data_IF_122446235382
#
_entry.id   IF_122446235382
#
_cell.length_a   1.000
_cell.length_b   1.000
_cell.length_c   1.000
_cell.angle_alpha   90.00
_cell.angle_beta   90.00
_cell.angle_gamma   90.00
#
_symmetry.space_group_name_H-M   'P 1'
#
loop_
_entity.id
_entity.type
_entity.pdbx_description
1 polymer ?
#
# COMPACT_ATOMS: atom_id res chain seq x y z
N UNK A 1 40.06 15.74 36.84
CA UNK A 1 40.27 15.19 35.42
C UNK A 1 39.78 14.11 35.09
N UNK A 2 39.50 12.95 35.83
CA UNK A 2 39.15 11.67 35.38
C UNK A 2 37.57 11.52 34.45
N UNK A 3 36.81 12.66 35.82
CA UNK A 3 35.68 12.49 34.75
C UNK A 3 35.25 13.03 33.93
N UNK A 4 36.33 14.23 33.52
CA UNK A 4 36.00 14.58 31.88
C UNK A 4 36.01 13.45 30.62
N UNK A 5 37.10 12.86 31.21
CA UNK A 5 37.17 11.72 30.31
C UNK A 5 35.87 10.69 29.60
N UNK A 6 35.41 10.45 31.04
CA UNK A 6 34.23 9.94 30.94
C UNK A 6 33.27 10.18 30.04
N UNK A 7 33.03 11.56 30.19
CA UNK A 7 31.42 12.48 30.21
C UNK A 7 31.94 12.57 28.29
N UNK A 8 33.57 12.63 28.04
CA UNK A 8 33.67 12.75 26.55
C UNK A 8 33.79 11.94 25.88
N UNK A 9 33.61 10.27 26.19
CA UNK A 9 33.58 9.39 25.42
C UNK A 9 32.18 8.90 25.80
N UNK A 10 31.62 9.38 26.38
CA UNK A 10 29.61 8.65 26.60
C UNK A 10 28.97 9.85 25.34
N UNK A 11 29.84 11.46 25.64
CA UNK A 11 29.54 12.41 24.29
C UNK A 11 29.68 11.47 22.78
N UNK A 12 30.95 10.82 22.85
CA UNK A 12 31.66 10.18 21.29
C UNK A 12 30.63 9.13 21.05
N UNK A 13 30.63 8.15 21.97
CA UNK A 13 29.43 6.96 21.48
C UNK A 13 27.97 7.65 21.00
N UNK A 14 27.53 8.51 22.06
CA UNK A 14 26.08 9.17 21.66
C UNK A 14 25.88 9.46 20.37
N UNK A 15 27.05 10.75 19.98
CA UNK A 15 27.34 11.38 18.68
C UNK A 15 27.64 10.08 17.76
N UNK A 16 28.20 8.67 17.82
CA UNK A 16 28.58 7.72 16.74
C UNK A 16 27.04 7.01 16.77
N UNK A 17 26.58 6.92 17.89
CA UNK A 17 25.46 6.32 17.64
C UNK A 17 24.34 6.93 16.80
N UNK A 18 24.03 8.15 16.76
CA UNK A 18 23.09 9.05 16.28
C UNK A 18 23.70 9.28 14.79
N UNK A 19 24.70 9.27 14.43
CA UNK A 19 25.24 9.35 12.95
C UNK A 19 24.75 8.16 12.33
N UNK A 20 25.19 6.69 12.40
CA UNK A 20 24.57 5.44 12.18
C UNK A 20 23.12 5.46 11.88
N UNK A 21 22.75 5.55 13.15
CA UNK A 21 20.54 6.04 13.02
C UNK A 21 20.47 6.51 12.01
N UNK A 22 20.96 7.76 11.54
CA UNK A 22 20.73 9.06 10.58
C UNK A 22 21.21 8.48 9.11
N UNK A 23 22.05 7.38 9.04
CA UNK A 23 22.68 6.75 8.24
C UNK A 23 21.53 5.64 7.76
N UNK A 24 21.25 4.82 8.54
CA UNK A 24 20.43 3.82 8.17
C UNK A 24 19.13 4.82 8.29
N UNK A 25 18.48 5.51 8.20
CA UNK A 25 17.12 6.25 8.39
C UNK A 25 17.33 6.82 6.88
N UNK A 26 18.68 7.41 6.20
CA UNK A 26 18.87 7.87 5.36
C UNK A 26 18.74 6.97 4.09
N UNK A 27 18.92 5.15 4.47
CA UNK A 27 18.90 4.08 3.57
C UNK A 27 17.80 3.84 3.28
N UNK A 28 16.91 3.70 4.45
CA UNK A 28 15.92 2.99 4.20
C UNK A 28 14.45 4.17 3.67
N UNK A 29 14.69 5.83 3.87
CA UNK A 29 14.21 6.64 3.38
C UNK A 29 14.31 6.49 1.81
N UNK A 30 15.37 6.45 1.58
CA UNK A 30 15.89 6.17 0.18
C UNK A 30 15.07 4.84 -0.81
N UNK A 31 15.40 3.51 -0.08
CA UNK A 31 14.97 2.12 -0.31
C UNK A 31 13.70 2.60 -0.78
N UNK A 32 12.69 3.33 0.33
CA UNK A 32 11.19 3.32 0.04
C UNK A 32 10.52 4.46 -0.57
N UNK A 33 11.59 5.65 -0.56
CA UNK A 33 10.37 7.02 -1.36
C UNK A 33 10.18 6.65 -2.84
N UNK A 34 10.99 5.68 -3.26
CA UNK A 34 10.31 5.39 -4.43
C UNK A 34 9.29 4.20 -4.59
N UNK A 35 8.77 4.20 -3.44
CA UNK A 35 7.63 2.91 -3.21
C UNK A 35 6.09 3.81 -3.43
N UNK A 36 5.99 5.03 -2.76
CA UNK A 36 5.20 6.09 -2.78
C UNK A 36 3.84 4.93 -4.26
N UNK A 37 2.97 5.01 -3.92
CA UNK A 37 1.92 4.99 -5.24
C UNK A 37 2.08 3.60 -5.68
N UNK A 38 3.28 2.55 -4.66
CA UNK A 38 3.16 0.95 -5.09
C UNK A 38 2.37 0.19 -4.17
N UNK A 39 1.79 -0.93 -5.00
CA UNK A 39 1.41 -2.25 -4.22
C UNK A 39 2.71 -3.16 -3.67
N UNK A 40 2.68 -3.31 -2.13
CA UNK A 40 3.87 -3.74 -1.20
C UNK A 40 2.91 -4.81 -0.20
N UNK A 41 3.80 -6.12 -0.46
CA UNK A 41 2.98 -7.21 0.66
C UNK A 41 3.97 -7.21 1.81
N UNK A 42 2.93 -7.57 2.98
CA UNK A 42 3.80 -7.49 4.71
C UNK A 42 2.95 -8.29 5.28
N UNK A 43 3.67 -8.51 6.33
CA UNK A 43 2.92 -9.13 7.73
C UNK A 43 2.64 -8.26 8.37
N UNK A 44 1.52 -8.98 9.05
CA UNK A 44 0.71 -7.63 9.89
C UNK A 44 1.18 -8.35 11.34
N UNK A 45 1.79 -7.08 12.30
CA UNK A 45 2.33 -6.97 13.46
C UNK A 45 0.99 -6.66 14.51
N UNK A 46 0.70 -7.09 15.69
CA UNK A 46 -0.13 -6.11 16.72
C UNK A 46 0.53 -5.76 17.33
N UNK A 47 0.47 -4.48 17.81
CA UNK A 47 1.53 -3.98 18.70
C UNK A 47 0.26 -3.43 20.24
N UNK A 48 0.05 -4.25 21.27
CA UNK A 48 -0.04 -4.27 21.71
C UNK A 48 -0.11 -2.74 23.01
N UNK A 49 0.73 -1.80 22.35
CA UNK A 49 1.25 -0.21 23.09
C UNK A 49 0.56 0.42 21.78
N UNK A 50 -0.32 -0.20 20.96
CA UNK A 50 -0.67 0.75 19.93
C UNK A 50 -2.01 0.34 19.07
N UNK A 51 -2.81 -0.16 19.85
CA UNK A 51 -3.87 -0.39 19.30
C UNK A 51 -4.98 -0.30 18.12
N UNK A 52 -4.73 1.20 18.47
CA UNK A 52 -5.49 1.91 17.17
C UNK A 52 -4.63 2.03 15.37
N UNK A 53 -3.38 1.50 15.25
CA UNK A 53 -2.45 1.69 14.08
C UNK A 53 -2.68 -0.46 14.04
N UNK A 54 -2.22 -0.49 12.95
CA UNK A 54 -1.87 -1.85 12.41
C UNK A 54 -0.53 -1.30 11.70
N UNK A 55 0.56 -2.53 12.23
CA UNK A 55 2.06 -2.53 11.70
C UNK A 55 1.77 -3.56 10.89
N UNK A 56 2.67 -3.37 9.71
CA UNK A 56 2.76 -4.38 8.69
C UNK A 56 4.35 -4.03 8.55
N UNK A 57 5.10 -5.17 8.87
CA UNK A 57 6.86 -6.17 8.61
C UNK A 57 6.51 -5.86 7.24
N UNK A 58 7.80 -5.10 6.65
CA UNK A 58 8.28 -5.50 5.03
C UNK A 58 9.95 -5.51 5.12
N UNK A 59 10.15 -6.82 5.39
CA UNK A 59 11.39 -7.11 5.84
C UNK A 59 12.49 -6.46 7.49
N UNK A 60 13.12 -5.40 6.62
CA UNK A 60 13.86 -5.17 7.96
C UNK A 60 13.08 -3.76 8.41
N UNK A 61 12.32 -3.38 7.43
CA UNK A 61 11.12 -1.87 7.42
C UNK A 61 9.80 -2.29 7.98
N UNK A 62 9.14 -1.31 8.81
CA UNK A 62 7.82 -1.16 9.70
C UNK A 62 6.84 -0.21 9.05
N UNK A 63 6.01 -0.77 8.43
CA UNK A 63 5.02 0.39 7.65
C UNK A 63 3.45 0.53 8.88
N UNK A 64 2.86 1.73 8.74
CA UNK A 64 2.16 1.76 9.43
C UNK A 64 1.08 1.69 8.68
N UNK A 65 -0.39 0.90 9.08
CA UNK A 65 -1.58 1.13 8.58
C UNK A 65 -2.56 1.87 9.87
N UNK A 66 -2.65 3.08 9.27
CA UNK A 66 -3.18 3.84 10.44
C UNK A 66 -4.81 3.31 10.43
N UNK A 67 -5.61 3.94 11.26
CA UNK A 67 -7.25 3.56 11.65
C UNK A 67 -7.95 4.14 10.64
N UNK A 68 -7.69 5.32 9.86
CA UNK A 68 -7.73 5.98 8.61
C UNK A 68 -7.92 5.23 7.71
N UNK A 69 -6.93 4.42 7.61
CA UNK A 69 -6.51 3.98 6.16
C UNK A 69 -7.20 2.22 6.05
N UNK A 70 -7.41 2.26 7.12
CA UNK A 70 -7.98 0.32 7.37
C UNK A 70 -9.38 0.56 7.01
N UNK A 71 -9.91 -0.98 6.77
CA UNK A 71 -11.00 -0.98 6.12
C UNK A 71 -12.30 -1.58 7.03
N UNK A 72 -13.02 -0.80 7.39
CA UNK A 72 -14.23 -0.87 7.94
C UNK A 72 -14.78 -2.77 8.10
N UNK A 73 -14.65 -3.49 9.35
CA UNK A 73 -15.00 -4.89 9.16
C UNK A 73 -13.70 -6.03 8.70
N UNK A 74 -12.66 -5.09 8.15
CA UNK A 74 -11.48 -6.01 7.95
C UNK A 74 -10.45 -6.26 9.13
N UNK A 75 -10.53 -7.85 9.51
CA UNK A 75 -9.64 -8.05 10.36
C UNK A 75 -8.04 -8.35 10.33
N UNK A 76 -7.08 -7.68 11.01
CA UNK A 76 -5.76 -7.60 10.92
C UNK A 76 -5.21 -8.71 11.83
N UNK A 77 -4.94 -10.08 11.51
CA UNK A 77 -4.56 -10.99 12.41
C UNK A 77 -2.93 -10.99 12.02
N UNK A 78 -2.41 -11.00 13.35
CA UNK A 78 -0.86 -11.05 13.69
C UNK A 78 -0.56 -12.17 13.04
N UNK A 79 0.53 -11.99 12.54
CA UNK A 79 1.34 -13.19 11.35
C UNK A 79 0.79 -13.07 10.10
N UNK A 80 -0.39 -13.01 9.46
CA UNK A 80 -1.19 -12.77 8.35
C UNK A 80 -0.59 -12.10 7.13
N UNK A 81 -0.16 -12.34 5.68
CA UNK A 81 -0.23 -11.70 4.77
C UNK A 81 -0.78 -10.85 4.41
N UNK A 82 -0.27 -9.27 4.39
CA UNK A 82 -1.31 -8.32 3.76
C UNK A 82 -0.59 -7.71 2.94
N UNK A 83 -1.72 -7.48 1.43
CA UNK A 83 -1.55 -6.34 0.07
C UNK A 83 -1.76 -4.94 0.99
N UNK A 84 -0.58 -4.05 0.85
CA UNK A 84 -1.41 -2.86 1.03
C UNK A 84 -0.91 -1.92 -0.25
N UNK A 85 -1.35 -0.62 -0.44
CA UNK A 85 -1.01 0.47 -1.09
C UNK A 85 0.11 1.21 -0.25
N UNK A 86 0.95 1.61 -0.79
CA UNK A 86 1.13 3.01 -0.08
C UNK A 86 1.77 4.17 -0.08
N UNK A 87 0.40 4.44 0.81
CA UNK A 87 0.39 6.25 0.53
C UNK A 87 1.31 7.38 0.45
N UNK A 88 2.89 7.22 1.47
CA UNK A 88 3.50 8.33 2.15
C UNK A 88 4.50 7.69 2.20
N UNK A 89 5.59 8.13 2.40
CA UNK A 89 6.89 7.75 3.13
C UNK A 89 7.28 8.90 3.29
N UNK A 90 7.66 9.56 4.52
CA UNK A 90 8.24 10.78 5.19
C UNK A 90 8.92 10.33 5.92
N UNK A 91 9.72 11.47 6.39
CA UNK A 91 11.07 11.40 7.51
C UNK A 91 10.30 12.03 9.03
N UNK A 92 9.66 10.90 9.68
CA UNK A 92 9.67 11.05 11.08
C UNK A 92 10.33 11.56 11.95
N UNK A 93 10.06 12.30 13.51
CA UNK A 93 11.13 12.01 14.28
C UNK A 93 11.78 10.81 14.74
N UNK A 94 11.61 9.63 14.62
CA UNK A 94 11.96 8.16 15.10
C UNK A 94 12.38 7.64 13.65
N UNK A 95 12.70 8.21 12.64
CA UNK A 95 12.87 7.81 11.34
C UNK A 95 12.15 7.51 10.47
N UNK A 96 12.27 7.07 9.09
CA UNK A 96 11.84 6.69 8.09
C UNK A 96 9.93 6.71 8.53
N UNK A 97 9.16 7.35 8.56
CA UNK A 97 7.57 6.57 8.11
C UNK A 97 6.31 6.50 7.47
N UNK A 98 6.78 5.06 7.09
CA UNK A 98 5.87 4.27 5.74
C UNK A 98 4.71 4.07 6.20
N UNK A 99 3.68 5.03 5.35
CA UNK A 99 1.65 5.02 5.71
C UNK A 99 1.69 4.23 4.47
N UNK A 100 0.78 3.39 4.84
CA UNK A 100 0.13 2.20 4.04
C UNK A 100 -1.44 2.16 4.17
N UNK A 101 -1.94 1.87 3.42
CA UNK A 101 -3.31 1.99 3.17
C UNK A 101 -3.96 0.64 2.37
N UNK A 102 -5.49 0.19 2.96
CA UNK A 102 -5.93 -0.45 2.59
C UNK A 102 -7.78 -0.27 2.17
N UNK A 103 -7.97 1.11 2.41
CA UNK A 103 -9.28 1.96 1.81
C UNK A 103 -9.18 2.54 0.72
N UNK A 104 -7.56 2.95 0.28
CA UNK A 104 -7.68 3.38 -0.91
C UNK A 104 -7.99 3.08 -2.31
N UNK A 105 -8.97 3.77 -3.08
CA UNK A 105 -9.21 3.31 -4.28
C UNK A 105 -8.13 3.14 -5.32
N UNK A 106 -6.86 3.53 -4.98
CA UNK A 106 -5.45 2.99 -5.71
C UNK A 106 -5.12 1.95 -5.26
N UNK A 107 -5.37 1.26 -4.01
CA UNK A 107 -5.39 -0.21 -4.14
C UNK A 107 -5.66 -1.16 -5.05
N UNK A 108 -6.83 -1.14 -5.33
CA UNK A 108 -7.97 -1.36 -6.23
C UNK A 108 -7.68 -1.41 -7.43
N UNK A 109 -7.04 -0.43 -8.09
CA UNK A 109 -6.03 -0.16 -9.33
C UNK A 109 -5.40 -1.14 -9.31
N UNK A 110 -4.44 -0.66 -8.67
CA UNK A 110 -2.66 -1.87 -8.56
C UNK A 110 -3.45 -3.00 -8.65
N UNK A 111 -4.14 -3.45 -7.65
CA UNK A 111 -4.66 -4.96 -8.11
C UNK A 111 -4.81 -5.56 -8.88
N UNK A 112 -5.84 -4.81 -9.63
CA UNK A 112 -6.51 -5.03 -11.11
C UNK A 112 -4.82 -4.79 -11.99
N UNK A 113 -4.00 -4.14 -12.03
CA UNK A 113 -2.72 -4.35 -13.09
C UNK A 113 -1.83 -5.21 -13.08
N UNK A 114 -1.80 -5.74 -11.77
CA UNK A 114 -1.44 -6.93 -11.62
C UNK A 114 -1.92 -7.90 -12.40
N UNK A 115 -2.79 -8.25 -12.14
CA UNK A 115 -3.78 -9.44 -12.96
C UNK A 115 -4.11 -9.48 -14.34
N UNK A 116 -4.38 -7.90 -14.55
CA UNK A 116 -4.87 -7.77 -16.11
C UNK A 116 -3.90 -6.98 -17.04
N UNK A 117 -2.65 -8.22 -17.66
CA UNK A 117 -1.53 -7.78 -18.53
C UNK A 117 -2.15 -6.21 -19.33
N UNK A 118 -3.30 -5.96 -19.97
CA UNK A 118 -3.35 -5.09 -20.94
C UNK A 118 -4.22 -3.41 -20.38
N UNK A 119 -4.19 -3.96 -18.98
CA UNK A 119 -3.62 -2.43 -18.04
C UNK A 119 -2.19 -1.76 -18.15
N UNK A 120 -1.53 -2.60 -18.32
CA UNK A 120 -0.05 -2.70 -18.36
C UNK A 120 0.75 -2.15 -19.71
N UNK A 121 -0.11 -2.67 -20.62
CA UNK A 121 0.27 -2.63 -22.04
C UNK A 121 -0.35 -1.02 -22.44
N UNK A 122 -1.40 -0.46 -21.77
CA UNK A 122 -2.46 0.27 -22.27
C UNK A 122 -3.47 0.25 -23.13
N UNK A 123 -4.07 -1.22 -23.71
CA UNK A 123 -4.93 -1.29 -24.73
C UNK A 123 -5.92 -0.95 -23.69
N UNK A 124 -6.11 -1.27 -22.53
CA UNK A 124 -7.36 -0.68 -21.35
C UNK A 124 -6.86 0.63 -20.52
N UNK A 125 -7.55 1.21 -19.84
CA UNK A 125 -7.28 2.11 -19.07
C UNK A 125 -8.76 2.00 -18.14
N UNK A 126 -8.50 1.98 -16.79
CA UNK A 126 -9.23 2.17 -15.96
C UNK A 126 -9.20 4.11 -15.80
N UNK A 127 -10.75 4.61 -16.48
CA UNK A 127 -11.05 5.71 -16.21
C UNK A 127 -11.62 6.28 -15.08
N UNK A 128 -12.56 5.97 -13.59
CA UNK A 128 -12.38 6.14 -12.97
C UNK A 128 -12.63 5.34 -12.01
N UNK A 129 -12.62 5.15 -10.52
CA UNK A 129 -12.86 4.07 -9.71
C UNK A 129 -13.41 5.08 -8.24
N UNK A 130 -14.68 4.71 -7.74
CA UNK A 130 -15.28 4.90 -6.81
C UNK A 130 -15.70 3.54 -5.97
N UNK A 131 -14.65 3.87 -4.66
CA UNK A 131 -15.03 2.66 -3.73
C UNK A 131 -15.55 2.91 -2.29
N UNK A 132 -16.25 2.21 -2.09
CA UNK A 132 -16.64 2.49 -0.46
C UNK A 132 -16.36 0.67 -0.23
N UNK A 133 -15.00 0.98 0.73
CA UNK A 133 -14.15 0.25 0.99
C UNK A 133 -15.35 -0.78 2.32
N UNK A 134 -14.37 -1.97 1.84
CA UNK A 134 -15.56 -3.30 2.67
C UNK A 134 -16.68 -3.49 2.19
N UNK A 135 -17.39 -2.92 1.10
CA UNK A 135 -18.85 -3.04 0.65
C UNK A 135 -18.65 -2.91 -1.09
N UNK A 136 -18.75 -2.07 -1.49
CA UNK A 136 -18.35 -2.25 -2.67
C UNK A 136 -17.49 -1.38 -3.77
N UNK A 137 -17.00 -1.79 -4.63
CA UNK A 137 -16.19 -0.55 -6.00
C UNK A 137 -17.22 -0.79 -7.06
N UNK A 138 -17.30 0.47 -7.91
CA UNK A 138 -17.17 0.91 -9.17
C UNK A 138 -16.37 0.82 -10.05
N UNK A 139 -16.06 0.47 -11.33
CA UNK A 139 -14.85 1.11 -11.94
C UNK A 139 -15.18 1.12 -13.17
N UNK A 140 -15.15 2.51 -14.02
CA UNK A 140 -15.53 2.54 -15.28
C UNK A 140 -13.73 2.37 -15.94
N UNK A 141 -14.27 1.65 -17.22
CA UNK A 141 -13.13 1.28 -18.18
C UNK A 141 -13.30 1.75 -19.63
N UNK A 142 -11.94 2.17 -20.14
CA UNK A 142 -12.49 2.23 -21.59
C UNK A 142 -11.13 1.33 -22.26
N UNK A 143 -11.78 1.41 -23.86
CA UNK A 143 -10.36 0.51 -24.32
C UNK A 143 -9.85 1.54 -25.49
N UNK A 144 -8.23 1.10 -25.59
CA UNK A 144 -7.63 2.34 -25.83
C UNK A 144 -7.21 1.89 -27.16
N UNK A 145 -7.37 0.40 -27.48
CA UNK A 145 -7.13 -0.43 -28.64
C UNK A 145 -8.71 -1.03 -29.31
N UNK A 146 -8.55 -1.27 -30.79
CA UNK A 146 -9.80 -1.30 -31.53
C UNK A 146 -9.85 -2.81 -31.25
N UNK A 147 -11.00 -3.57 -31.45
CA UNK A 147 -11.20 -5.08 -31.04
C UNK A 147 -10.91 -5.65 -29.56
N UNK A 148 -10.39 -4.78 -28.36
CA UNK A 148 -10.67 -5.18 -26.69
C UNK A 148 -11.70 -4.92 -26.30
N UNK A 149 -12.26 -6.12 -25.88
CA UNK A 149 -12.98 -5.74 -24.74
C UNK A 149 -12.65 -4.99 -23.46
N UNK A 150 -13.03 -4.17 -23.11
CA UNK A 150 -12.22 -3.56 -21.68
C UNK A 150 -13.00 -3.97 -20.36
N UNK A 151 -14.35 -4.42 -20.58
CA UNK A 151 -14.68 -5.47 -19.15
C UNK A 151 -14.42 -6.75 -19.11
N UNK A 152 -14.51 -7.55 -20.49
CA UNK A 152 -14.54 -8.95 -21.05
C UNK A 152 -12.51 -8.57 -20.01
N UNK A 153 -11.66 -7.65 -20.18
CA UNK A 153 -9.95 -7.93 -19.98
C UNK A 153 -10.38 -8.09 -18.42
N UNK A 154 -11.01 -6.89 -18.02
CA UNK A 154 -10.86 -6.87 -16.47
C UNK A 154 -11.24 -8.29 -15.40
N UNK A 155 -12.60 -8.65 -15.99
CA UNK A 155 -12.98 -9.61 -15.45
C UNK A 155 -12.26 -11.48 -16.00
N UNK A 156 -12.13 -11.34 -17.22
CA UNK A 156 -10.84 -12.59 -17.43
C UNK A 156 -11.70 -14.03 -17.73
N UNK A 157 -11.12 -15.00 -18.03
CA UNK A 157 -11.75 -16.36 -18.55
C UNK A 157 -12.09 -16.34 -17.42
N UNK A 158 -14.02 -17.22 -17.45
CA UNK A 158 -14.84 -17.00 -16.37
C UNK A 158 -14.89 -16.34 -15.02
N UNK A 159 -14.18 -15.44 -15.28
CA UNK A 159 -14.16 -14.21 -13.62
C UNK A 159 -13.05 -14.48 -13.32
N UNK A 160 -11.99 -15.28 -13.60
CA UNK A 160 -10.84 -15.43 -12.97
C UNK A 160 -10.22 -14.20 -12.61
N UNK A 161 -9.73 -13.29 -13.25
CA UNK A 161 -9.06 -11.97 -12.80
C UNK A 161 -9.65 -11.31 -11.82
N UNK A 162 -11.16 -10.75 -11.70
CA UNK A 162 -11.33 -10.15 -11.23
C UNK A 162 -12.05 -11.10 -9.70
N UNK A 163 -12.01 -12.16 -10.14
CA UNK A 163 -11.92 -13.21 -8.78
C UNK A 163 -10.81 -12.89 -7.68
N UNK A 164 -9.84 -13.04 -8.47
CA UNK A 164 -8.11 -13.08 -7.89
C UNK A 164 -8.51 -11.40 -7.12
N UNK A 165 -8.90 -10.49 -7.96
CA UNK A 165 -8.47 -9.23 -7.12
C UNK A 165 -9.59 -8.92 -5.82
N UNK A 166 -11.09 -9.76 -5.95
CA UNK A 166 -12.14 -9.87 -5.07
C UNK A 166 -11.06 -10.48 -3.86
N UNK A 167 -10.55 -11.67 -3.87
CA UNK A 167 -10.13 -12.21 -2.75
C UNK A 167 -9.11 -11.75 -2.14
N UNK A 168 -8.01 -10.70 -2.36
CA UNK A 168 -7.26 -9.74 -1.91
C UNK A 168 -8.58 -8.74 -0.94
N UNK A 169 -9.54 -8.45 -1.17
CA UNK A 169 -10.12 -7.08 -0.69
C UNK A 169 -11.24 -7.99 0.39
N UNK A 170 -11.63 -9.13 0.40
CA UNK A 170 -12.91 -9.91 0.96
C UNK A 170 -14.01 -9.79 0.86
N UNK A 171 -14.90 -9.11 1.50
CA UNK A 171 -16.32 -9.67 0.98
C UNK A 171 -16.87 -7.95 -0.19
N UNK A 172 -15.70 -7.27 0.02
CA UNK A 172 -15.74 -6.06 -1.13
C UNK A 172 -16.41 -6.68 -2.37
N UNK A 173 -17.87 -5.94 -3.22
CA UNK A 173 -18.15 -6.33 -4.07
C UNK A 173 -17.35 -5.59 -5.32
N UNK A 174 -17.25 -6.06 -6.57
CA UNK A 174 -16.64 -4.86 -7.70
C UNK A 174 -17.54 -4.86 -8.93
N UNK A 175 -18.08 -3.95 -9.29
CA UNK A 175 -18.90 -3.46 -10.81
C UNK A 175 -18.09 -3.09 -11.73
N UNK A 176 -17.54 -3.66 -13.05
CA UNK A 176 -17.37 -2.89 -14.12
C UNK A 176 -18.03 -2.51 -14.80
N UNK A 177 -18.04 -1.19 -15.49
CA UNK A 177 -18.69 -0.56 -16.63
C UNK A 177 -17.99 0.25 -17.25
N UNK A 178 -18.63 0.13 -18.68
CA UNK A 178 -17.87 0.86 -19.60
C UNK A 178 -17.89 2.11 -19.48
N UNK A 179 -16.56 3.40 -19.78
CA UNK A 179 -16.76 4.29 -19.50
C UNK A 179 -17.59 5.39 -20.43
N UNK A 180 -17.77 6.45 -20.45
CA UNK A 180 -18.60 7.09 -20.84
C UNK A 180 -19.08 8.38 -20.74
N UNK A 181 -18.08 9.21 -21.66
CA UNK A 181 -18.10 10.83 -21.92
C UNK A 181 -19.42 11.59 -21.77
N UNK A 182 -20.31 10.80 -22.03
CA UNK A 182 -22.00 11.38 -21.54
C UNK A 182 -22.50 11.17 -20.47
N UNK A 183 -22.61 12.25 -19.92
CA UNK A 183 -23.26 12.65 -18.48
C UNK A 183 -24.53 12.19 -18.04
N UNK A 184 -25.00 11.41 -18.88
CA UNK A 184 -26.68 11.00 -19.24
C UNK A 184 -26.80 9.46 -17.38
#
# INVERSE_FOLDING_TARGET
PRDFGRLAAATARQVITQLFRRAEDEKVFGAFSGQKGKLITGIIQQDASDPSNVHVAMGDVEAILPRREQVPGERYRHGERIRVYVVNVARGIKGPEIVVSRSHPELVRKLFEREVPELVSGAVSIMAIAREAGARTKIAVKANTDGVNPKGALIGPGGARVRAVMENLGPEKIDIVDYSDDPA
#
